data_IF_201440865386
#
_entry.id   IF_201440865386
#
_cell.length_a   1.000
_cell.length_b   1.000
_cell.length_c   1.000
_cell.angle_alpha   90.00
_cell.angle_beta   90.00
_cell.angle_gamma   90.00
#
_symmetry.space_group_name_H-M   'P 1'
#
loop_
_entity.id
_entity.type
_entity.pdbx_description
1 polymer ?
#
# COMPACT_ATOMS: atom_id res chain seq x y z
N UNK A 1 11.17 -5.20 -8.61
CA UNK A 1 10.29 -4.12 -8.96
C UNK A 1 9.80 -2.74 -8.19
N UNK A 2 10.73 -2.23 -8.05
CA UNK A 2 10.84 -0.78 -7.17
C UNK A 2 9.34 -0.13 -7.35
N UNK A 3 8.85 0.50 -7.98
CA UNK A 3 7.69 0.93 -8.81
C UNK A 3 6.83 0.76 -9.00
N UNK A 4 5.72 1.05 -8.55
CA UNK A 4 4.44 0.04 -8.95
C UNK A 4 3.45 1.36 -9.06
N UNK A 5 2.60 1.26 -10.10
CA UNK A 5 0.86 2.00 -10.61
C UNK A 5 -0.22 0.93 -10.46
N UNK A 6 -0.83 1.75 -9.89
CA UNK A 6 -2.07 1.12 -9.89
C UNK A 6 -3.18 1.69 -9.88
N UNK A 7 -4.25 1.39 -10.61
CA UNK A 7 -4.56 2.24 -11.59
C UNK A 7 -6.17 1.73 -10.89
N UNK A 8 -7.26 2.75 -10.87
CA UNK A 8 -8.72 2.67 -10.55
C UNK A 8 -9.34 3.73 -10.71
N UNK A 9 -11.01 3.60 -10.84
CA UNK A 9 -11.89 4.12 -10.93
C UNK A 9 -12.46 4.40 -9.48
N UNK A 10 -12.68 5.97 -9.41
CA UNK A 10 -13.65 5.91 -7.72
C UNK A 10 -14.60 5.78 -7.68
N UNK A 11 -15.13 4.76 -7.06
CA UNK A 11 -16.69 3.96 -7.42
C UNK A 11 -17.60 4.47 -6.50
N UNK A 12 -19.19 4.43 -6.76
CA UNK A 12 -19.95 4.86 -5.96
C UNK A 12 -19.59 5.27 -4.20
N UNK A 13 -19.27 3.73 -4.07
CA UNK A 13 -19.23 3.31 -1.89
C UNK A 13 -18.66 4.05 -2.09
N UNK A 14 -17.03 4.40 -2.56
CA UNK A 14 -16.22 5.72 -1.85
C UNK A 14 -16.41 7.00 -1.39
N UNK A 15 -17.89 7.66 -2.34
CA UNK A 15 -17.83 8.73 -1.92
C UNK A 15 -18.93 9.24 -0.96
N UNK A 16 -19.09 10.30 -0.10
CA UNK A 16 -19.93 10.59 1.10
C UNK A 16 -20.33 11.67 0.72
N UNK A 17 -21.48 11.69 1.78
CA UNK A 17 -22.60 12.69 1.57
C UNK A 17 -22.20 14.41 1.06
N UNK A 18 -20.84 14.93 1.06
CA UNK A 18 -20.39 16.03 0.55
C UNK A 18 -19.64 15.62 -0.87
N UNK A 19 -19.88 14.68 -1.45
CA UNK A 19 -19.35 14.07 -3.06
C UNK A 19 -18.20 14.20 -3.23
N UNK A 20 -17.78 14.04 -2.18
CA UNK A 20 -16.58 13.71 -2.19
C UNK A 20 -15.68 12.66 -1.14
N UNK A 21 -14.22 11.61 -2.14
CA UNK A 21 -13.60 10.59 -1.25
C UNK A 21 -13.69 10.41 0.36
N UNK A 22 -14.44 9.67 0.88
CA UNK A 22 -14.35 9.52 2.15
C UNK A 22 -12.91 9.06 2.56
N UNK A 23 -12.71 9.51 3.75
CA UNK A 23 -10.89 9.67 4.03
C UNK A 23 -10.77 7.85 4.58
N UNK A 24 -11.45 6.92 4.98
CA UNK A 24 -11.25 5.97 5.06
C UNK A 24 -10.66 5.47 3.87
N UNK A 25 -11.68 5.73 2.67
CA UNK A 25 -11.32 5.01 1.19
C UNK A 25 -9.82 5.18 0.60
N UNK A 26 -9.01 6.16 1.24
CA UNK A 26 -8.09 6.43 1.19
C UNK A 26 -6.61 5.39 1.61
N UNK A 27 -7.12 4.63 2.63
CA UNK A 27 -6.49 3.99 3.10
C UNK A 27 -7.29 2.38 2.70
N UNK A 28 -8.39 2.33 2.25
CA UNK A 28 -8.72 1.47 1.28
C UNK A 28 -7.99 1.11 0.20
N UNK A 29 -7.71 2.00 -0.71
CA UNK A 29 -7.40 2.20 -1.95
C UNK A 29 -5.58 1.98 -1.55
N UNK A 30 -4.93 2.42 -1.04
CA UNK A 30 -3.94 2.31 -0.19
C UNK A 30 -3.31 0.47 -0.02
N UNK A 31 -4.46 -0.04 0.87
CA UNK A 31 -4.13 -1.43 0.91
C UNK A 31 -4.41 -2.08 0.01
N UNK A 32 -5.34 -1.83 -1.11
CA UNK A 32 -5.08 -2.41 -3.02
C UNK A 32 -4.10 -2.74 -3.66
N UNK A 33 -3.60 -1.07 -3.17
CA UNK A 33 -2.51 -1.15 -4.39
C UNK A 33 -1.12 -1.59 -3.56
N UNK A 34 -1.00 -1.89 -2.38
CA UNK A 34 0.05 -2.62 -1.47
C UNK A 34 -0.07 -4.40 -1.86
N UNK A 35 -1.12 -4.71 -2.31
CA UNK A 35 -1.43 -6.13 -2.80
C UNK A 35 -1.38 -6.31 -4.20
N UNK A 36 -1.43 -5.29 -4.96
CA UNK A 36 -1.20 -5.78 -6.08
C UNK A 36 0.03 -5.09 -6.52
N UNK A 37 0.82 -4.49 -6.02
CA UNK A 37 2.30 -4.60 -5.99
C UNK A 37 2.93 -5.78 -5.56
N UNK A 38 2.49 -6.63 -4.53
CA UNK A 38 3.02 -7.90 -3.95
C UNK A 38 2.35 -8.54 -4.92
N UNK A 39 1.40 -8.93 -5.48
CA UNK A 39 1.31 -9.92 -6.13
C UNK A 39 1.86 -9.82 -7.47
N UNK A 40 2.38 -8.54 -7.80
CA UNK A 40 3.25 -8.56 -9.06
C UNK A 40 4.73 -9.09 -8.89
N UNK A 41 5.33 -8.98 -7.75
CA UNK A 41 6.47 -9.78 -7.51
C UNK A 41 6.45 -10.84 -6.98
N UNK A 42 5.57 -11.35 -6.55
CA UNK A 42 5.13 -12.88 -5.99
C UNK A 42 4.87 -13.15 -4.81
N UNK A 43 4.97 -11.89 -3.80
CA UNK A 43 5.13 -12.12 -2.39
C UNK A 43 3.20 -11.71 -2.11
N UNK A 44 2.84 -12.55 -2.60
CA UNK A 44 1.01 -12.77 -2.13
C UNK A 44 0.89 -13.25 -0.31
N UNK A 45 0.26 -12.61 -0.21
CA UNK A 45 -0.61 -13.22 0.93
C UNK A 45 -0.48 -14.98 1.23
N UNK A 46 -0.88 -15.82 0.08
CA UNK A 46 -0.68 -17.10 -0.10
C UNK A 46 1.00 -17.77 0.60
N UNK A 47 1.69 -16.87 -0.56
CA UNK A 47 3.22 -17.22 -0.47
C UNK A 47 3.43 -16.63 0.95
N UNK A 48 3.51 -15.65 1.51
CA UNK A 48 3.63 -15.43 3.17
C UNK A 48 3.22 -16.30 3.88
N UNK A 49 1.72 -16.61 3.76
CA UNK A 49 1.47 -17.62 4.93
C UNK A 49 1.74 -19.03 4.62
N UNK A 50 2.44 -19.58 3.07
CA UNK A 50 3.00 -20.65 3.29
C UNK A 50 4.33 -20.82 3.45
N UNK A 51 5.47 -19.81 3.38
CA UNK A 51 6.51 -19.22 3.79
C UNK A 51 6.43 -19.52 5.54
N UNK A 52 5.26 -18.93 6.03
CA UNK A 52 5.51 -18.85 7.76
C UNK A 52 5.53 -17.31 8.39
N UNK A 53 5.35 -16.22 7.19
CA UNK A 53 6.30 -15.03 7.72
C UNK A 53 5.23 -13.92 6.95
N UNK A 54 4.90 -12.99 7.60
CA UNK A 54 3.80 -11.72 7.16
C UNK A 54 4.28 -10.52 7.29
N UNK A 55 3.63 -9.50 6.23
CA UNK A 55 4.02 -8.31 6.76
C UNK A 55 2.41 -7.54 7.69
N UNK A 56 2.69 -7.20 8.63
CA UNK A 56 1.35 -6.37 9.30
C UNK A 56 1.51 -5.57 9.16
N UNK A 57 0.49 -4.47 8.61
CA UNK A 57 0.31 -3.06 9.05
C UNK A 57 0.49 -2.31 10.39
N UNK A 58 1.11 -2.08 11.31
CA UNK A 58 1.51 -1.23 12.42
C UNK A 58 1.08 0.23 12.11
N UNK A 59 1.44 0.88 11.13
CA UNK A 59 0.81 2.51 10.74
C UNK A 59 0.43 3.27 9.24
N UNK A 60 -0.73 3.39 9.60
CA UNK A 60 -1.18 4.38 7.94
C UNK A 60 -1.11 6.13 8.08
N UNK A 61 -1.01 6.77 7.36
CA UNK A 61 -0.45 8.04 7.51
C UNK A 61 -1.42 8.59 5.92
N UNK A 62 -2.26 9.65 5.77
CA UNK A 62 -2.77 9.69 4.37
C UNK A 62 -2.96 11.35 4.30
N UNK A 63 -2.79 11.82 3.39
CA UNK A 63 -3.20 13.23 3.74
C UNK A 63 -3.53 13.73 2.18
N UNK A 64 -4.94 14.39 2.37
CA UNK A 64 -5.67 14.63 1.29
C UNK A 64 -5.23 16.00 0.76
N UNK A 65 -4.74 16.19 -0.34
CA UNK A 65 -4.56 17.61 -0.91
C UNK A 65 -6.00 18.08 -1.90
N UNK A 66 -6.40 17.32 -2.87
CA UNK A 66 -7.04 17.55 -3.43
C UNK A 66 -8.15 16.48 -3.27
N UNK A 67 -9.75 16.63 -3.31
CA UNK A 67 -10.14 14.97 -2.77
C UNK A 67 -10.76 14.52 -4.13
N UNK A 68 -10.70 13.40 -4.28
CA UNK A 68 -11.11 12.64 -5.39
C UNK A 68 -12.66 12.96 -5.48
N UNK A 69 -13.37 12.52 -6.72
CA UNK A 69 -15.05 12.01 -6.61
C UNK A 69 -15.37 11.31 -7.50
N UNK A 70 -16.11 11.09 -7.35
CA UNK A 70 -17.02 9.78 -8.30
C UNK A 70 -16.33 9.76 -9.77
N UNK A 71 -15.65 9.06 -10.38
CA UNK A 71 -15.25 8.47 -11.20
C UNK A 71 -14.25 8.37 -11.98
N UNK A 72 -13.66 9.48 -10.96
CA UNK A 72 -12.24 9.82 -11.33
C UNK A 72 -11.70 8.77 -11.54
N UNK A 73 -10.60 8.71 -12.90
CA UNK A 73 -9.40 7.59 -12.60
C UNK A 73 -8.37 8.23 -12.18
N UNK A 74 -7.82 7.85 -10.98
CA UNK A 74 -6.53 7.84 -10.24
C UNK A 74 -5.63 6.78 -10.33
N UNK A 75 -4.23 7.10 -10.50
CA UNK A 75 -3.18 6.68 -10.14
C UNK A 75 -2.57 6.86 -8.90
N UNK A 76 -2.07 5.41 -8.39
CA UNK A 76 -1.50 5.84 -7.19
C UNK A 76 -0.47 4.95 -7.49
N UNK A 77 0.74 5.44 -6.88
CA UNK A 77 2.13 5.44 -7.79
C UNK A 77 2.66 4.69 -6.12
N UNK A 78 3.56 3.06 -5.96
CA UNK A 78 3.77 3.07 -4.66
C UNK A 78 5.41 2.31 -5.01
N UNK A 79 6.12 2.75 -3.77
CA UNK A 79 7.47 1.89 -3.32
C UNK A 79 7.81 1.77 -2.07
N UNK A 80 8.32 0.90 -1.76
CA UNK A 80 8.83 0.29 -0.51
C UNK A 80 10.31 0.58 -0.61
N UNK A 81 10.42 1.10 1.18
CA UNK A 81 12.09 1.55 1.77
C UNK A 81 12.57 0.59 2.73
N UNK A 82 12.87 -0.28 2.87
CA UNK A 82 13.30 -0.58 4.15
C UNK A 82 13.86 -0.18 5.51
N UNK A 83 13.57 0.18 6.29
CA UNK A 83 14.10 1.30 7.61
C UNK A 83 14.49 0.76 8.74
N UNK A 84 14.80 -0.77 8.89
CA UNK A 84 15.07 -1.61 9.70
C UNK A 84 15.36 -3.05 9.66
N UNK A 85 15.67 -3.69 10.40
CA UNK A 85 16.15 -4.94 10.14
C UNK A 85 14.29 -5.71 9.85
N UNK A 86 13.23 -5.24 10.74
CA UNK A 86 12.08 -6.27 10.20
C UNK A 86 10.87 -5.23 9.65
N UNK A 87 11.55 -3.68 9.55
CA UNK A 87 10.55 -2.59 9.44
C UNK A 87 10.29 -2.51 7.77
N UNK A 88 9.47 -2.19 7.06
CA UNK A 88 9.42 -1.26 5.81
C UNK A 88 8.42 -0.50 5.79
N UNK A 89 9.01 0.34 5.00
CA UNK A 89 7.60 1.73 4.85
C UNK A 89 7.13 1.87 3.45
N UNK A 90 5.79 1.96 3.16
CA UNK A 90 5.75 1.83 1.60
C UNK A 90 5.28 3.31 1.30
N UNK A 91 5.23 3.98 0.33
CA UNK A 91 4.68 5.33 0.49
C UNK A 91 3.99 5.48 -1.12
N UNK A 92 2.96 6.25 -0.50
CA UNK A 92 1.74 6.23 -1.51
C UNK A 92 2.08 7.84 -2.52
N UNK A 93 1.71 8.30 -4.04
CA UNK A 93 1.44 9.44 -4.65
C UNK A 93 0.06 9.12 -5.36
N UNK A 94 -0.90 9.51 -4.72
CA UNK A 94 -2.15 9.86 -5.78
C UNK A 94 -2.24 10.76 -6.60
N UNK A 95 -2.77 10.57 -8.22
CA UNK A 95 -2.31 11.19 -9.27
C UNK A 95 -3.70 11.47 -9.60
N UNK A 96 -4.15 12.37 -10.22
CA UNK A 96 -5.20 12.68 -11.02
C UNK A 96 -4.98 13.45 -12.49
N UNK A 97 -4.76 12.76 -13.79
CA UNK A 97 -4.23 13.61 -15.01
C UNK A 97 -3.05 13.99 -14.32
N UNK A 98 -2.12 13.32 -13.74
CA UNK A 98 -0.72 13.61 -13.55
C UNK A 98 -0.40 14.75 -12.69
N UNK A 99 -1.71 15.24 -12.01
CA UNK A 99 -1.50 15.98 -10.49
C UNK A 99 -1.87 15.08 -9.50
N UNK A 100 -0.63 15.31 -8.34
CA UNK A 100 -0.68 14.99 -6.81
C UNK A 100 -1.99 15.37 -6.21
N UNK A 101 -2.83 14.65 -5.72
CA UNK A 101 -3.88 14.99 -4.96
C UNK A 101 -3.77 14.39 -3.67
N UNK A 102 -3.31 13.63 -3.42
CA UNK A 102 -2.64 13.04 -2.16
C UNK A 102 -1.45 12.24 -2.03
N UNK A 103 -1.15 12.26 -0.68
CA UNK A 103 0.18 11.43 -0.22
C UNK A 103 -0.63 10.30 0.81
N UNK A 104 0.68 9.01 1.45
CA UNK A 104 0.06 8.23 1.82
C UNK A 104 1.58 7.72 2.17
N UNK A 105 1.52 7.13 3.81
CA UNK A 105 2.52 6.00 3.94
C UNK A 105 2.00 5.20 4.71
N UNK A 106 2.33 3.99 4.92
CA UNK A 106 2.46 2.43 5.89
C UNK A 106 3.14 2.37 6.29
N UNK A 107 3.89 2.07 7.30
CA UNK A 107 5.04 1.39 7.95
C UNK A 107 4.06 -0.17 8.24
N UNK A 108 4.91 -0.94 7.63
CA UNK A 108 4.93 -2.93 7.79
C UNK A 108 6.11 -3.34 8.59
N UNK A 109 5.57 -4.23 9.73
CA UNK A 109 5.80 -5.11 10.59
C UNK A 109 6.27 -6.59 9.88
N UNK A 110 7.43 -7.22 9.58
CA UNK A 110 7.71 -8.56 9.43
C UNK A 110 7.66 -9.38 10.60
N UNK A 111 6.79 -10.07 10.27
CA UNK A 111 6.22 -11.08 11.65
C UNK A 111 6.47 -12.69 11.47
N UNK A 112 7.41 -13.10 12.20
CA UNK A 112 7.35 -14.56 12.11
C UNK A 112 5.66 -15.15 12.31
N UNK A 113 5.08 -16.03 12.10
CA UNK A 113 3.89 -16.34 12.06
C UNK A 113 3.76 -17.48 13.70
N UNK A 114 5.25 -18.20 13.92
CA UNK A 114 5.20 -19.12 14.55
C UNK A 114 5.34 -18.48 16.43
N UNK A 115 6.53 -17.57 16.03
CA UNK A 115 6.37 -16.78 17.23
C UNK A 115 5.73 -15.60 17.27
N UNK A 116 5.03 -14.76 16.39
CA UNK A 116 4.52 -14.23 16.55
C UNK A 116 5.01 -12.43 16.48
N UNK A 117 6.26 -12.36 16.62
CA UNK A 117 7.31 -11.69 16.63
C UNK A 117 7.59 -11.13 15.36
N UNK A 118 8.75 -9.98 15.47
CA UNK A 118 9.38 -9.39 14.51
C UNK A 118 10.42 -9.90 14.19
N UNK A 119 10.77 -10.32 12.89
CA UNK A 119 11.54 -10.73 12.09
C UNK A 119 12.34 -9.79 11.09
N UNK A 120 13.65 -10.09 10.92
CA UNK A 120 13.98 -9.58 10.19
C UNK A 120 13.87 -9.85 8.90
N UNK A 121 13.51 -8.89 8.23
CA UNK A 121 13.26 -9.20 6.50
C UNK A 121 14.15 -10.34 5.56
N UNK A 122 13.96 -11.36 5.00
CA UNK A 122 14.70 -11.84 4.34
C UNK A 122 15.30 -11.21 3.14
N UNK A 123 16.68 -11.22 2.65
CA UNK A 123 17.28 -10.40 1.39
C UNK A 123 16.32 -10.41 0.37
N UNK A 124 16.08 -11.79 -0.11
CA UNK A 124 15.66 -12.45 -1.06
C UNK A 124 14.12 -11.56 -0.92
N UNK A 125 13.63 -11.43 -0.36
CA UNK A 125 12.38 -10.35 0.23
C UNK A 125 12.33 -8.69 -0.48
N UNK A 126 13.40 -8.54 0.40
CA UNK A 126 13.57 -7.13 0.02
C UNK A 126 13.84 -7.27 -1.37
N UNK A 127 14.34 -7.63 -2.06
CA UNK A 127 14.97 -7.48 -3.42
C UNK A 127 13.64 -8.21 -4.54
N UNK A 128 12.74 -8.10 -4.31
CA UNK A 128 11.19 -8.20 -4.99
C UNK A 128 10.86 -6.99 -5.10
N UNK A 129 11.11 -5.79 -4.13
CA UNK A 129 10.49 -4.90 -4.36
C UNK A 129 11.58 -3.59 -4.72
N UNK A 130 13.08 -4.33 -5.13
CA UNK A 130 14.20 -3.42 -5.72
C UNK A 130 13.90 -2.66 -6.52
#
# INVERSE_FOLDING_TARGET
MRDFIYRVIIPPQAIDMHGHMNNVYYFTLMQEAAFAHSAAVGDTVEAQYKRGEIWLIRKNEAKDIKSAKLMDKIEIYTYTQAEGKATSCRYFEFKKDGELIATGKTEFVYIDLKTNRPKAIPAEIIALYS
#
